data_IF_594905653178
#
_entry.id   IF_594905653178
#
_cell.length_a   1.000
_cell.length_b   1.000
_cell.length_c   1.000
_cell.angle_alpha   90.00
_cell.angle_beta   90.00
_cell.angle_gamma   90.00
#
_symmetry.space_group_name_H-M   'P 1'
#
loop_
_entity.id
_entity.type
_entity.pdbx_description
1 polymer ?
#
# COMPACT_ATOMS: atom_id res chain seq x y z
N UNK A 1 -32.16 -11.70 -16.21
CA UNK A 1 -31.11 -10.95 -15.05
C UNK A 1 -29.58 -10.82 -15.29
N UNK A 2 -29.46 -9.58 -14.92
CA UNK A 2 -28.36 -9.14 -15.27
C UNK A 2 -27.37 -9.91 -14.60
N UNK A 3 -26.38 -10.04 -14.78
CA UNK A 3 -24.96 -10.91 -14.28
C UNK A 3 -24.02 -10.57 -13.84
N UNK A 4 -24.26 -10.27 -12.52
CA UNK A 4 -22.82 -9.68 -11.55
C UNK A 4 -21.94 -9.82 -11.37
N UNK A 5 -21.22 -10.43 -12.52
CA UNK A 5 -19.71 -10.71 -12.36
C UNK A 5 -19.03 -10.14 -12.98
N UNK A 6 -19.07 -8.75 -13.91
CA UNK A 6 -18.09 -8.11 -14.29
C UNK A 6 -17.41 -7.21 -13.57
N UNK A 7 -18.09 -6.86 -12.27
CA UNK A 7 -17.65 -5.58 -11.78
C UNK A 7 -16.22 -5.54 -10.67
N UNK A 8 -16.05 -6.94 -10.72
CA UNK A 8 -14.50 -7.26 -9.71
C UNK A 8 -13.62 -7.56 -10.56
N UNK A 9 -13.98 -7.36 -11.81
CA UNK A 9 -12.28 -7.82 -12.61
C UNK A 9 -11.74 -6.65 -13.05
N UNK A 10 -12.54 -5.09 -12.87
CA UNK A 10 -12.16 -3.77 -13.15
C UNK A 10 -10.62 -3.56 -12.75
N UNK A 11 -9.64 -3.62 -13.89
CA UNK A 11 -8.16 -2.69 -13.29
C UNK A 11 -8.81 -1.44 -12.86
N UNK A 12 -8.09 -1.15 -11.96
CA UNK A 12 -8.16 0.46 -11.06
C UNK A 12 -7.30 1.39 -12.35
N UNK A 13 -7.60 2.73 -12.53
CA UNK A 13 -6.96 3.71 -13.00
C UNK A 13 -5.86 3.90 -12.17
N UNK A 14 -4.82 4.37 -12.38
CA UNK A 14 -3.71 4.90 -11.49
C UNK A 14 -4.21 6.50 -10.18
N UNK A 15 -5.08 6.96 -10.85
CA UNK A 15 -5.72 8.19 -10.08
C UNK A 15 -6.62 7.24 -8.83
N UNK A 16 -7.75 6.30 -9.22
CA UNK A 16 -8.41 5.21 -8.75
C UNK A 16 -7.30 4.85 -7.53
N UNK A 17 -6.32 4.11 -8.05
CA UNK A 17 -5.39 3.40 -6.93
C UNK A 17 -4.86 4.26 -6.09
N UNK A 18 -3.88 5.33 -6.51
CA UNK A 18 -3.61 6.63 -5.33
C UNK A 18 -4.90 7.00 -4.56
N UNK A 19 -5.84 6.78 -5.51
CA UNK A 19 -7.12 7.24 -4.24
C UNK A 19 -7.40 6.15 -3.16
N UNK A 20 -7.68 5.06 -3.43
CA UNK A 20 -7.40 3.64 -2.54
C UNK A 20 -6.58 3.81 -1.48
N UNK A 21 -5.45 3.56 -2.45
CA UNK A 21 -4.57 3.65 -0.99
C UNK A 21 -4.55 4.69 0.11
N UNK A 22 -4.69 6.34 -0.44
CA UNK A 22 -5.04 7.64 0.39
C UNK A 22 -6.16 7.56 1.39
N UNK A 23 -6.91 6.14 1.83
CA UNK A 23 -7.99 6.19 2.22
C UNK A 23 -7.69 5.74 3.62
N UNK A 24 -8.33 6.29 4.64
CA UNK A 24 -7.51 5.26 6.27
C UNK A 24 -8.35 3.77 5.60
N UNK A 25 -6.80 3.23 5.99
CA UNK A 25 -6.88 1.60 6.18
C UNK A 25 -7.42 1.01 7.61
N UNK A 26 -7.19 -0.47 7.93
CA UNK A 26 -7.71 -0.71 9.19
C UNK A 26 -6.98 -0.03 10.49
N UNK A 27 -6.05 0.24 10.37
CA UNK A 27 -5.18 1.11 11.43
C UNK A 27 -4.88 2.76 11.12
N UNK A 28 -6.45 3.40 11.19
CA UNK A 28 -6.10 4.95 11.15
C UNK A 28 -4.98 5.67 11.64
N UNK A 29 -5.04 5.33 13.39
CA UNK A 29 -4.67 5.81 14.14
C UNK A 29 -2.72 5.62 13.75
N UNK A 30 -2.47 4.27 13.03
CA UNK A 30 -0.88 4.26 12.39
C UNK A 30 -0.78 5.28 11.35
N UNK A 31 -1.96 6.15 10.85
CA UNK A 31 -1.27 7.08 9.45
C UNK A 31 -1.51 8.10 10.44
N UNK A 32 -1.51 8.50 11.12
CA UNK A 32 -1.89 9.85 11.79
C UNK A 32 -0.68 10.44 12.40
N UNK A 33 0.06 11.89 12.85
CA UNK A 33 1.34 12.32 13.34
C UNK A 33 2.49 11.46 12.79
N UNK A 34 2.17 11.00 11.59
CA UNK A 34 3.78 10.45 11.31
C UNK A 34 4.87 11.26 11.09
N UNK A 35 5.85 10.66 11.55
CA UNK A 35 7.09 11.84 11.38
C UNK A 35 7.66 12.45 9.86
N UNK A 36 7.59 13.97 9.44
CA UNK A 36 7.80 14.63 8.90
C UNK A 36 8.04 14.00 7.08
N UNK A 37 9.14 13.36 7.49
CA UNK A 37 9.58 12.91 6.56
C UNK A 37 8.99 11.51 5.39
N UNK A 38 8.58 10.53 6.74
CA UNK A 38 8.11 9.46 6.10
C UNK A 38 6.37 10.04 5.69
N UNK A 39 5.58 11.01 6.18
CA UNK A 39 4.41 11.36 5.93
C UNK A 39 4.63 12.28 4.48
N UNK A 40 5.98 12.89 4.33
CA UNK A 40 6.34 13.43 2.73
C UNK A 40 6.46 12.26 1.95
N UNK A 41 6.89 11.06 2.13
CA UNK A 41 7.57 9.84 1.45
C UNK A 41 6.14 9.05 0.70
N UNK A 42 5.27 9.33 1.52
CA UNK A 42 3.78 8.68 1.35
C UNK A 42 2.96 9.52 0.31
N UNK A 43 2.91 11.18 0.20
CA UNK A 43 2.72 11.41 -0.21
C UNK A 43 3.67 11.89 -1.48
N UNK A 44 4.66 11.93 -1.88
CA UNK A 44 5.24 11.69 -2.66
C UNK A 44 4.97 10.48 -3.96
N UNK A 45 5.19 9.03 -2.57
CA UNK A 45 4.79 8.05 -3.83
C UNK A 45 3.18 7.81 -4.36
N UNK A 46 2.35 7.99 -3.48
CA UNK A 46 0.96 8.35 -4.18
C UNK A 46 0.38 9.35 -5.07
N UNK A 47 1.60 10.48 -5.21
CA UNK A 47 1.41 11.26 -6.33
C UNK A 47 2.20 11.02 -7.69
N UNK A 48 3.12 10.10 -7.52
CA UNK A 48 3.92 9.31 -8.19
C UNK A 48 3.17 8.56 -8.92
N UNK A 49 2.44 7.16 -8.46
CA UNK A 49 1.44 6.68 -8.86
C UNK A 49 0.07 7.79 -9.81
N UNK A 50 -0.63 8.60 -9.24
CA UNK A 50 -0.81 9.40 -9.58
C UNK A 50 -0.81 9.90 -11.40
N UNK A 51 0.08 10.25 -11.47
CA UNK A 51 0.99 11.26 -12.52
C UNK A 51 2.16 10.09 -13.20
N UNK A 52 1.99 9.05 -13.02
CA UNK A 52 2.45 7.81 -13.76
C UNK A 52 4.07 8.48 -14.12
N UNK A 53 4.54 8.57 -12.76
CA UNK A 53 5.99 9.16 -13.45
C UNK A 53 6.99 7.68 -13.39
N UNK A 54 8.18 8.52 -14.45
CA UNK A 54 8.74 7.22 -14.83
C UNK A 54 9.62 6.76 -13.98
N UNK A 55 9.93 7.57 -12.77
CA UNK A 55 10.73 6.81 -11.66
C UNK A 55 10.07 6.54 -10.30
N UNK A 56 9.22 5.72 -10.60
CA UNK A 56 7.84 5.16 -9.53
C UNK A 56 8.89 4.79 -8.42
N UNK A 57 9.88 3.51 -9.16
CA UNK A 57 10.75 2.91 -8.60
C UNK A 57 11.55 3.01 -7.22
N UNK A 58 12.16 4.86 -7.98
CA UNK A 58 12.47 5.28 -6.91
C UNK A 58 11.85 6.21 -5.44
N UNK A 59 10.92 6.02 -6.20
CA UNK A 59 9.51 6.68 -4.89
C UNK A 59 9.62 5.55 -4.13
N UNK A 60 9.38 4.24 -4.41
CA UNK A 60 8.68 3.23 -3.98
C UNK A 60 10.43 2.99 -2.73
N UNK A 61 11.21 3.04 -3.30
CA UNK A 61 12.66 2.87 -2.68
C UNK A 61 12.73 3.83 -1.45
N UNK A 62 12.36 5.27 -1.78
CA UNK A 62 12.04 6.30 -0.76
C UNK A 62 11.10 5.60 0.98
N UNK A 63 10.59 5.81 0.28
CA UNK A 63 9.11 5.34 1.12
C UNK A 63 9.57 3.88 2.02
N UNK A 64 10.08 3.07 0.96
CA UNK A 64 10.22 1.38 1.90
C UNK A 64 11.57 1.96 2.84
N UNK A 65 13.07 2.81 2.60
CA UNK A 65 13.76 3.53 2.61
C UNK A 65 13.34 4.12 4.43
N UNK A 66 12.29 5.12 3.98
CA UNK A 66 11.82 6.10 5.27
C UNK A 66 11.31 5.43 6.49
N UNK A 67 9.95 4.32 6.15
CA UNK A 67 9.72 3.23 7.12
C UNK A 67 10.91 2.90 7.97
N UNK A 68 11.77 1.95 7.20
CA UNK A 68 12.78 1.80 7.85
C UNK A 68 13.68 2.17 8.88
N UNK A 69 14.27 3.30 8.55
CA UNK A 69 14.48 4.93 9.04
C UNK A 69 13.85 5.32 10.72
N UNK A 70 12.60 5.41 10.21
CA UNK A 70 11.77 5.77 11.27
C UNK A 70 11.52 4.69 12.27
N UNK A 71 11.31 3.02 11.85
CA UNK A 71 11.41 1.99 12.64
C UNK A 71 12.64 1.76 13.65
N UNK A 72 13.79 2.01 13.35
CA UNK A 72 15.24 1.88 13.52
C UNK A 72 15.45 2.71 14.57
N UNK A 73 15.04 3.79 13.96
CA UNK A 73 15.21 5.36 14.74
C UNK A 73 14.05 5.32 15.85
N UNK A 74 13.58 4.05 16.62
CA UNK A 74 12.23 3.87 17.65
C UNK A 74 11.62 5.52 17.00
N UNK A 75 11.03 6.20 16.21
CA UNK A 75 9.93 6.80 16.18
C UNK A 75 8.67 6.30 16.00
N UNK A 76 7.94 4.79 15.17
CA UNK A 76 7.58 3.94 15.30
C UNK A 76 7.76 2.57 15.77
N UNK A 77 6.40 2.18 15.77
CA UNK A 77 6.60 0.42 16.38
C UNK A 77 7.38 -0.04 15.73
N UNK A 78 7.63 -1.43 15.22
CA UNK A 78 7.91 -2.59 14.53
C UNK A 78 6.03 -3.04 14.16
N UNK A 79 5.33 -3.02 14.71
CA UNK A 79 4.01 -3.31 14.13
C UNK A 79 3.58 -2.18 13.37
N UNK A 80 3.89 -0.88 13.39
CA UNK A 80 3.48 0.08 12.09
C UNK A 80 3.52 0.35 11.64
N UNK A 81 5.11 -0.24 11.35
CA UNK A 81 6.25 -0.24 10.12
C UNK A 81 5.90 -0.81 9.21
N UNK A 82 5.48 -2.39 9.59
CA UNK A 82 4.78 -3.81 9.24
C UNK A 82 3.62 -3.32 8.29
N UNK A 83 2.50 -2.18 8.97
CA UNK A 83 1.25 -1.95 8.10
C UNK A 83 1.56 -1.13 6.75
N UNK A 84 2.25 -0.16 7.35
CA UNK A 84 2.30 1.03 6.24
C UNK A 84 3.59 0.08 4.93
N UNK A 85 4.17 -1.06 5.32
CA UNK A 85 4.86 -1.61 4.25
C UNK A 85 3.42 -2.50 3.39
N UNK A 86 2.44 -2.85 4.39
CA UNK A 86 1.67 -3.72 3.63
C UNK A 86 0.79 -2.87 2.94
N UNK A 87 0.17 -1.63 3.40
CA UNK A 87 -0.80 -0.87 3.14
C UNK A 87 -0.05 -0.07 1.56
N UNK A 88 1.08 0.44 1.57
CA UNK A 88 1.81 1.33 0.62
C UNK A 88 2.50 0.70 -0.77
N UNK A 89 3.28 -0.72 -0.39
CA UNK A 89 3.86 -1.45 -0.83
C UNK A 89 4.07 -2.81 -1.08
N UNK A 90 2.87 -3.80 -0.71
CA UNK A 90 2.65 -4.74 -1.11
C UNK A 90 1.22 -4.92 -1.22
N UNK A 91 1.29 -5.77 -2.06
CA UNK A 91 -0.49 -6.43 -2.47
C UNK A 91 -1.11 -6.85 -1.08
N UNK A 92 -1.88 -6.48 -0.52
CA UNK A 92 -2.77 -7.56 0.39
C UNK A 92 -2.36 -9.90 0.11
N UNK A 93 -1.77 -10.02 0.32
CA UNK A 93 -1.99 -11.47 -0.28
C UNK A 93 -3.89 -11.57 -0.47
N UNK A 94 -4.23 -12.38 -1.75
CA UNK A 94 -5.64 -12.26 -1.65
C UNK A 94 -5.71 -13.46 -1.14
N UNK A 95 -6.78 -13.76 -0.23
CA UNK A 95 -7.22 -14.56 0.79
C UNK A 95 -7.22 -16.06 -0.71
N UNK A 96 -7.91 -15.62 -1.42
CA UNK A 96 -8.45 -16.27 -2.57
C UNK A 96 -7.47 -17.44 -3.07
N UNK A 97 -6.04 -16.61 -3.07
CA UNK A 97 -5.08 -16.87 -4.21
C UNK A 97 -4.18 -17.89 -3.12
N UNK A 98 -4.51 -17.62 -1.41
CA UNK A 98 -4.11 -18.74 -0.29
C UNK A 98 -4.54 -19.52 -0.10
N UNK A 99 -5.92 -19.93 -0.58
CA UNK A 99 -6.65 -20.58 -0.68
C UNK A 99 -6.74 -22.04 -1.83
N UNK A 100 -6.14 -21.08 -3.05
CA UNK A 100 -6.13 -22.11 -4.45
C UNK A 100 -4.63 -22.55 -4.13
N UNK A 101 -3.92 -22.17 -3.57
CA UNK A 101 -2.90 -22.92 -3.48
C UNK A 101 -2.50 -24.29 -2.08
N UNK A 102 -3.65 -24.26 -1.63
CA UNK A 102 -3.83 -25.58 -1.01
C UNK A 102 -4.54 -26.36 -1.54
N UNK A 103 -5.29 -26.08 -2.22
CA UNK A 103 -6.70 -26.96 -3.31
C UNK A 103 -5.59 -28.01 -4.12
N UNK A 104 -4.36 -27.11 -4.67
CA UNK A 104 -3.84 -27.85 -6.07
C UNK A 104 -2.39 -29.00 -5.38
N UNK A 105 -2.89 -28.99 -4.11
CA UNK A 105 -1.91 -30.14 -3.26
C UNK A 105 -2.53 -31.47 -2.74
N UNK A 106 -4.21 -31.71 -3.45
CA UNK A 106 -4.74 -32.68 -2.75
C UNK A 106 -4.78 -33.27 -3.67
#
# INVERSE_FOLDING_TARGET
MCSDTDEKNRKLTPEEEAAELAKPGDHPEWETNLPADLQKAIQDYLEGIRNQVTYLDCLWDELYGSINANQWGWEISKEQADYLRTKYLFEPEDEEEAEEFQHTQS
#
